data_IF_631077896100
#
_entry.id   IF_631077896100
#
_cell.length_a   1.000
_cell.length_b   1.000
_cell.length_c   1.000
_cell.angle_alpha   90.00
_cell.angle_beta   90.00
_cell.angle_gamma   90.00
#
_symmetry.space_group_name_H-M   'P 1'
#
loop_
_entity.id
_entity.type
_entity.pdbx_description
1 polymer ?
#
# COMPACT_ATOMS: atom_id res chain seq x y z
N UNK A 1 4.01 -1.00 17.67
CA UNK A 1 3.62 -2.14 18.95
C UNK A 1 2.52 -1.58 19.44
N UNK A 2 1.17 -2.13 19.19
CA UNK A 2 -0.16 -1.71 19.55
C UNK A 2 -0.05 -2.27 21.20
N UNK A 3 -0.83 -1.10 22.09
CA UNK A 3 -1.41 -1.54 23.59
C UNK A 3 -3.22 -0.96 23.37
N UNK A 4 -3.59 -1.56 24.40
CA UNK A 4 -4.43 -1.05 25.19
C UNK A 4 -4.25 -0.24 26.19
N UNK A 5 -5.09 1.00 26.58
CA UNK A 5 -5.03 1.92 27.46
C UNK A 5 -6.57 1.66 27.89
N UNK A 6 -7.21 2.07 29.49
CA UNK A 6 -8.17 2.29 29.49
C UNK A 6 -8.23 4.25 29.22
N UNK A 7 -9.37 4.85 28.76
CA UNK A 7 -9.49 5.82 29.06
C UNK A 7 -10.87 5.88 29.50
N UNK A 8 -11.00 6.52 30.99
CA UNK A 8 -12.14 6.49 31.83
C UNK A 8 -12.77 5.36 31.47
N UNK A 9 -14.27 5.61 31.48
CA UNK A 9 -15.07 4.61 30.60
C UNK A 9 -14.89 3.50 29.78
N UNK A 10 -14.01 3.58 28.63
CA UNK A 10 -13.82 2.99 27.31
C UNK A 10 -12.15 2.73 27.07
N UNK A 11 -12.25 1.28 26.96
CA UNK A 11 -10.84 0.66 26.62
C UNK A 11 -10.85 1.09 25.12
N UNK A 12 -9.60 1.77 24.87
CA UNK A 12 -8.60 2.21 23.47
C UNK A 12 -7.30 1.44 23.05
N UNK A 13 -7.46 0.90 21.70
CA UNK A 13 -6.45 0.51 21.19
C UNK A 13 -5.40 1.89 20.66
N UNK A 14 -4.39 1.58 21.29
CA UNK A 14 -3.36 2.98 20.60
C UNK A 14 -2.02 2.39 20.12
N UNK A 15 -1.05 2.81 19.68
CA UNK A 15 0.20 2.86 18.97
C UNK A 15 1.04 3.22 19.53
N UNK A 16 2.02 2.44 19.90
CA UNK A 16 3.29 3.15 20.66
C UNK A 16 4.15 3.75 19.69
N UNK A 17 4.53 4.97 19.62
CA UNK A 17 5.29 5.76 18.70
C UNK A 17 6.75 5.74 19.16
N UNK A 18 7.05 5.94 20.64
CA UNK A 18 8.09 5.84 20.90
C UNK A 18 8.40 5.50 22.53
N UNK A 19 9.66 5.81 23.04
CA UNK A 19 9.63 5.14 23.94
C UNK A 19 10.84 5.71 24.51
N UNK A 20 10.54 6.61 25.45
CA UNK A 20 11.80 7.87 26.22
C UNK A 20 12.09 7.25 27.40
N UNK A 21 12.91 7.59 28.13
CA UNK A 21 13.79 7.61 29.29
C UNK A 21 13.01 8.32 30.26
N UNK A 22 12.57 7.51 31.61
CA UNK A 22 12.04 8.11 32.70
C UNK A 22 12.61 9.44 33.21
N UNK A 23 13.83 9.71 33.51
CA UNK A 23 13.92 10.92 33.69
C UNK A 23 13.16 11.91 32.77
N UNK A 24 12.94 11.78 31.51
CA UNK A 24 12.08 12.67 30.47
C UNK A 24 10.72 12.86 30.59
N UNK A 25 10.20 12.56 31.64
CA UNK A 25 9.05 12.83 31.52
C UNK A 25 8.47 14.16 32.09
N UNK A 26 7.40 14.30 31.29
CA UNK A 26 6.46 15.54 31.07
C UNK A 26 6.43 15.84 32.42
N UNK A 27 6.63 17.33 33.67
CA UNK A 27 5.49 17.10 34.83
C UNK A 27 4.38 17.92 34.68
N UNK A 28 3.81 18.40 33.72
CA UNK A 28 2.58 18.71 33.05
C UNK A 28 1.37 18.05 32.64
N UNK A 29 1.34 16.77 32.77
CA UNK A 29 0.56 15.20 32.51
C UNK A 29 0.33 14.16 33.38
N UNK A 30 -0.35 14.46 33.57
CA UNK A 30 -0.78 12.51 34.76
C UNK A 30 -0.52 11.35 32.84
N UNK A 31 0.35 10.78 33.31
CA UNK A 31 1.18 10.00 32.61
C UNK A 31 0.17 8.44 33.05
N UNK A 32 -0.74 8.18 32.31
CA UNK A 32 -1.42 6.90 32.18
C UNK A 32 -0.67 5.66 31.35
N UNK A 33 -0.93 4.40 32.35
CA UNK A 33 -0.68 2.85 32.69
C UNK A 33 -1.41 2.89 31.12
N UNK A 34 0.19 1.63 30.21
CA UNK A 34 -0.47 0.94 29.36
C UNK A 34 -1.19 -0.45 30.27
N UNK A 35 -2.23 -1.13 29.67
CA UNK A 35 -2.79 -1.80 30.49
C UNK A 35 -2.55 -3.63 29.91
N UNK A 36 -1.95 -3.80 28.94
CA UNK A 36 -1.94 -4.68 27.70
C UNK A 36 -1.24 -4.21 26.46
N UNK A 37 0.10 -4.85 26.17
CA UNK A 37 0.49 -4.64 24.80
C UNK A 37 0.18 -6.19 24.40
N UNK A 38 -0.42 -5.64 22.73
CA UNK A 38 -0.98 -6.38 21.73
C UNK A 38 -0.37 -7.38 20.98
N UNK A 39 0.39 -6.82 21.25
CA UNK A 39 1.45 -7.35 19.49
C UNK A 39 3.21 -7.35 20.25
N UNK A 40 3.82 -8.69 20.04
CA UNK A 40 5.21 -9.09 20.42
C UNK A 40 6.25 -8.15 19.27
N UNK A 41 5.39 -8.24 18.40
CA UNK A 41 6.64 -7.63 17.00
C UNK A 41 5.71 -6.33 16.37
N UNK A 42 6.44 -5.12 16.05
CA UNK A 42 6.22 -4.33 15.19
C UNK A 42 4.90 -4.55 14.10
N UNK A 43 3.66 -3.87 13.97
CA UNK A 43 2.94 -4.31 12.71
C UNK A 43 3.50 -3.68 11.37
N UNK A 44 4.03 -2.14 11.53
CA UNK A 44 4.75 -1.22 10.62
C UNK A 44 5.45 -1.78 10.44
N UNK A 45 5.95 -1.90 9.32
CA UNK A 45 7.38 -1.33 9.04
C UNK A 45 8.49 -0.30 8.90
N UNK A 46 9.35 -0.10 9.44
CA UNK A 46 10.23 1.10 9.93
C UNK A 46 9.48 1.82 8.39
N UNK A 47 9.92 1.86 7.17
CA UNK A 47 9.46 2.32 6.17
C UNK A 47 8.18 3.14 6.18
N UNK A 48 6.79 2.24 6.55
CA UNK A 48 5.66 2.74 6.78
C UNK A 48 5.72 3.58 7.39
N UNK A 49 5.64 3.54 8.82
CA UNK A 49 6.07 4.21 9.90
C UNK A 49 7.13 5.81 9.79
N UNK A 50 7.91 5.72 8.51
CA UNK A 50 8.61 7.16 7.92
C UNK A 50 7.92 7.50 7.46
N UNK A 51 7.23 6.94 6.40
CA UNK A 51 5.85 7.78 5.69
C UNK A 51 4.79 7.95 6.18
N UNK A 52 3.96 7.25 7.15
CA UNK A 52 2.87 7.82 8.42
C UNK A 52 3.86 9.15 8.99
N UNK A 53 4.52 9.47 9.32
CA UNK A 53 5.14 10.55 9.97
C UNK A 53 5.41 11.47 9.23
N UNK A 54 6.11 11.47 8.14
CA UNK A 54 6.18 12.69 6.59
C UNK A 54 4.96 13.24 6.91
N UNK A 55 3.44 11.97 5.97
CA UNK A 55 2.45 12.33 5.66
C UNK A 55 1.56 12.86 7.11
N UNK A 56 1.93 13.14 8.28
CA UNK A 56 1.62 13.35 9.42
C UNK A 56 1.75 15.09 9.30
N UNK A 57 3.30 15.23 9.43
CA UNK A 57 4.13 16.36 9.04
C UNK A 57 3.52 17.23 7.85
N UNK A 58 3.59 17.04 6.41
CA UNK A 58 2.92 17.34 5.24
C UNK A 58 2.15 17.72 5.46
N UNK A 59 0.49 17.03 5.98
CA UNK A 59 -0.78 17.84 5.68
C UNK A 59 -1.19 17.82 7.07
N UNK A 60 -0.25 18.09 7.91
CA UNK A 60 -0.57 18.48 9.66
C UNK A 60 -1.58 17.89 9.82
N UNK A 61 -1.67 16.59 10.29
CA UNK A 61 -2.76 15.96 10.35
C UNK A 61 -2.05 15.03 11.71
N UNK A 62 -2.77 15.03 12.85
CA UNK A 62 -2.40 13.51 14.04
C UNK A 62 -2.16 12.34 13.64
N UNK A 63 -0.66 11.94 14.33
CA UNK A 63 0.03 10.64 13.65
C UNK A 63 -0.87 9.72 14.06
N UNK A 64 -1.62 9.83 15.03
CA UNK A 64 -2.40 8.32 15.64
C UNK A 64 -3.23 8.36 14.42
N UNK A 65 -4.26 9.35 13.76
CA UNK A 65 -5.05 8.98 12.96
C UNK A 65 -4.51 8.81 11.79
N UNK A 66 -3.11 9.08 11.33
CA UNK A 66 -2.23 8.64 9.67
C UNK A 66 -2.19 7.46 10.00
N UNK A 67 -1.85 6.69 11.43
CA UNK A 67 -1.19 5.65 11.31
C UNK A 67 -2.46 4.21 11.69
N UNK A 68 -3.69 4.68 11.66
CA UNK A 68 -4.93 4.17 12.01
C UNK A 68 -5.07 3.97 10.45
N UNK A 69 -4.79 5.02 9.48
CA UNK A 69 -5.22 4.70 7.61
C UNK A 69 -4.66 3.53 7.35
N UNK A 70 -3.17 3.88 7.79
CA UNK A 70 -2.16 2.48 7.24
C UNK A 70 -2.53 0.83 7.77
N UNK A 71 -3.86 0.89 8.62
CA UNK A 71 -3.72 -0.16 9.62
C UNK A 71 -5.36 -0.37 9.23
N UNK A 72 -5.27 -2.24 9.20
CA UNK A 72 -6.77 -2.39 8.84
C UNK A 72 -7.48 -2.56 10.11
N UNK A 73 -9.19 -2.86 9.43
CA UNK A 73 -9.98 -2.46 10.70
C UNK A 73 -9.61 -3.66 11.90
N UNK A 74 -9.32 -4.81 11.31
CA UNK A 74 -9.06 -5.92 12.38
C UNK A 74 -8.14 -5.67 13.33
N UNK A 75 -7.00 -4.80 12.80
CA UNK A 75 -5.90 -3.97 13.94
C UNK A 75 -6.44 -3.40 14.89
N UNK A 76 -7.34 -2.29 14.18
CA UNK A 76 -7.85 -1.28 15.32
C UNK A 76 -9.22 -1.83 16.40
N UNK A 77 -9.78 -3.04 16.32
CA UNK A 77 -10.78 -3.23 16.52
C UNK A 77 -10.04 -4.47 17.68
N UNK A 78 -8.77 -4.93 17.97
CA UNK A 78 -8.71 -6.32 18.65
C UNK A 78 -9.08 -7.62 18.55
N UNK A 79 -8.99 -7.81 17.37
CA UNK A 79 -10.34 -9.13 16.67
C UNK A 79 -9.13 -10.10 16.24
N UNK A 80 -9.15 -11.01 16.54
CA UNK A 80 -8.49 -12.15 16.17
C UNK A 80 -8.05 -12.51 15.02
N UNK A 81 -6.77 -12.21 14.44
CA UNK A 81 -6.61 -12.50 13.13
C UNK A 81 -6.52 -13.46 12.24
N UNK A 82 -7.65 -13.72 11.32
CA UNK A 82 -7.41 -14.81 9.78
C UNK A 82 -6.72 -15.94 10.62
N UNK A 83 -6.25 -16.93 11.03
CA UNK A 83 -5.53 -18.17 10.76
C UNK A 83 -5.12 -18.47 9.43
N UNK A 84 -5.57 -18.33 8.56
CA UNK A 84 -5.53 -18.68 7.15
C UNK A 84 -4.76 -17.84 6.53
N UNK A 85 -3.57 -17.78 5.88
CA UNK A 85 -2.99 -17.08 4.60
C UNK A 85 -3.76 -17.43 3.94
N UNK A 86 -3.56 -16.00 2.66
CA UNK A 86 -3.67 -15.58 1.32
C UNK A 86 -2.84 -16.38 0.19
N UNK A 87 -3.28 -17.40 -0.38
CA UNK A 87 -2.36 -18.08 -0.95
C UNK A 87 -2.48 -17.19 -2.57
N UNK A 88 -1.61 -16.88 -3.02
CA UNK A 88 -0.83 -16.46 -4.22
C UNK A 88 -1.02 -17.43 -5.25
N UNK A 89 -2.23 -16.69 -6.51
CA UNK A 89 -2.72 -17.80 -7.33
C UNK A 89 -1.71 -17.46 -8.65
N UNK A 90 -1.63 -18.65 -9.31
CA UNK A 90 -0.59 -18.52 -10.71
C UNK A 90 -1.12 -19.12 -11.65
N UNK A 91 -1.08 -18.47 -12.51
CA UNK A 91 -1.92 -18.59 -14.25
C UNK A 91 -0.73 -20.15 -14.58
N UNK A 92 -1.61 -20.65 -15.07
CA UNK A 92 -1.02 -22.05 -15.86
C UNK A 92 -0.41 -21.84 -17.17
N UNK A 93 -1.18 -20.98 -17.66
CA UNK A 93 -0.80 -20.16 -19.25
C UNK A 93 -1.08 -18.63 -19.07
N UNK A 94 0.30 -17.85 -19.90
CA UNK A 94 0.04 -17.03 -20.22
C UNK A 94 -0.25 -16.74 -21.69
N UNK A 95 0.08 -15.26 -21.86
CA UNK A 95 0.06 -15.20 -23.47
C UNK A 95 1.12 -14.04 -23.36
N UNK A 96 2.23 -14.23 -24.52
CA UNK A 96 3.47 -12.94 -24.29
C UNK A 96 2.55 -11.65 -24.80
N UNK A 97 3.24 -10.60 -24.68
CA UNK A 97 2.71 -9.50 -24.52
C UNK A 97 3.53 -8.69 -25.84
N UNK A 98 3.27 -8.30 -26.66
CA UNK A 98 4.35 -7.37 -27.77
C UNK A 98 4.08 -6.43 -27.63
N UNK A 99 4.78 -5.34 -27.48
CA UNK A 99 4.51 -4.33 -27.66
C UNK A 99 5.16 -3.57 -28.94
N UNK A 100 4.39 -2.52 -29.19
CA UNK A 100 4.41 -1.89 -30.71
C UNK A 100 5.93 -0.99 -30.58
N UNK A 101 6.45 -0.47 -31.57
CA UNK A 101 7.41 0.30 -32.08
C UNK A 101 7.84 1.66 -30.68
N UNK A 102 6.24 2.19 -30.53
CA UNK A 102 6.48 3.14 -29.84
C UNK A 102 6.76 3.07 -28.48
N UNK A 103 5.98 1.80 -27.98
CA UNK A 103 6.04 1.44 -26.49
C UNK A 103 7.08 0.44 -26.27
N UNK A 104 7.72 0.13 -27.08
CA UNK A 104 9.19 -0.63 -27.12
C UNK A 104 9.90 0.79 -26.98
N UNK A 105 9.86 1.75 -27.49
CA UNK A 105 11.27 2.93 -27.28
C UNK A 105 10.68 3.77 -26.24
N UNK A 106 9.68 3.75 -25.72
CA UNK A 106 9.40 3.77 -23.98
C UNK A 106 9.77 3.52 -23.12
N UNK A 107 9.29 2.27 -23.07
CA UNK A 107 9.77 0.75 -22.10
C UNK A 107 11.38 0.54 -21.93
N UNK A 108 11.77 0.70 -23.24
CA UNK A 108 13.25 0.41 -22.93
C UNK A 108 14.37 1.74 -22.59
N UNK A 109 13.35 3.02 -23.07
CA UNK A 109 13.87 4.49 -22.15
C UNK A 109 14.08 4.35 -20.47
N UNK A 110 12.64 3.59 -20.05
CA UNK A 110 12.49 3.34 -18.35
C UNK A 110 13.42 2.47 -17.98
N UNK A 111 13.83 1.75 -18.41
CA UNK A 111 14.26 0.26 -17.91
C UNK A 111 15.82 0.20 -18.32
N UNK A 112 16.49 1.67 -18.95
CA UNK A 112 17.97 1.72 -19.52
C UNK A 112 18.61 2.59 -18.25
N UNK A 113 17.75 3.17 -17.40
CA UNK A 113 18.33 4.09 -16.30
C UNK A 113 18.56 3.25 -14.60
N UNK A 114 19.34 3.72 -14.14
CA UNK A 114 20.26 3.25 -12.85
C UNK A 114 19.13 3.28 -11.82
N UNK A 115 19.18 1.69 -11.31
CA UNK A 115 18.50 1.23 -9.85
C UNK A 115 18.09 2.35 -8.80
N UNK A 116 18.03 3.69 -9.19
CA UNK A 116 17.65 4.92 -8.42
C UNK A 116 15.90 5.14 -8.40
N UNK A 117 15.84 5.44 -7.35
CA UNK A 117 14.13 5.96 -6.98
C UNK A 117 13.67 6.70 -8.49
N UNK A 118 12.70 6.92 -9.07
CA UNK A 118 12.37 8.24 -10.07
C UNK A 118 11.17 8.14 -10.32
N UNK A 119 10.56 8.98 -11.12
CA UNK A 119 9.23 9.48 -10.91
C UNK A 119 9.36 10.08 -12.74
N UNK A 120 8.29 8.98 -12.93
CA UNK A 120 8.27 8.86 -14.49
C UNK A 120 6.55 9.64 -15.07
N UNK A 121 6.46 10.25 -16.20
CA UNK A 121 4.99 10.67 -16.45
C UNK A 121 4.96 10.36 -17.99
N UNK A 122 3.94 9.36 -18.18
CA UNK A 122 3.65 8.66 -19.54
C UNK A 122 2.56 9.18 -19.95
N UNK A 123 2.51 10.08 -20.95
CA UNK A 123 1.70 11.02 -21.76
C UNK A 123 0.93 10.00 -22.62
N UNK A 124 -0.24 9.64 -22.84
CA UNK A 124 -1.07 9.19 -23.86
C UNK A 124 -2.35 9.17 -24.29
N UNK A 125 -3.38 9.21 -25.07
CA UNK A 125 -4.88 9.35 -24.98
C UNK A 125 -5.19 7.89 -24.39
N UNK A 126 -6.58 7.67 -24.81
CA UNK A 126 -6.92 6.86 -23.90
C UNK A 126 -7.08 5.56 -24.69
N UNK A 127 -6.80 4.73 -25.30
CA UNK A 127 -6.50 3.07 -25.61
C UNK A 127 -5.22 3.13 -26.24
N UNK A 128 -4.36 4.75 -25.95
CA UNK A 128 -2.64 4.41 -26.60
C UNK A 128 -1.96 2.68 -26.44
N UNK A 129 -2.46 1.94 -25.33
CA UNK A 129 -1.85 0.98 -24.89
C UNK A 129 -0.86 1.55 -24.01
N UNK A 130 -1.41 1.98 -22.97
CA UNK A 130 -0.61 2.28 -21.74
C UNK A 130 -0.88 1.61 -20.94
N UNK A 131 -1.66 0.66 -20.72
CA UNK A 131 -1.85 -1.09 -19.90
C UNK A 131 -0.63 -1.75 -19.95
N UNK A 132 -0.20 -2.34 -21.22
CA UNK A 132 0.63 -2.87 -21.85
C UNK A 132 1.89 -2.46 -21.66
N UNK A 133 2.13 -0.93 -21.49
CA UNK A 133 3.64 -0.81 -20.82
C UNK A 133 3.59 -1.23 -19.10
N UNK A 134 2.89 -1.06 -18.74
CA UNK A 134 2.39 -0.87 -17.44
C UNK A 134 2.68 -2.60 -17.20
N UNK A 135 2.57 -3.92 -17.63
CA UNK A 135 2.27 -5.11 -17.73
C UNK A 135 3.70 -5.34 -17.84
N UNK A 136 4.02 -4.63 -19.23
CA UNK A 136 5.61 -5.13 -19.42
C UNK A 136 6.77 -4.72 -17.95
N UNK A 137 6.65 -3.30 -17.43
CA UNK A 137 7.28 -3.19 -16.25
C UNK A 137 6.91 -4.22 -14.98
N UNK A 138 5.86 -4.10 -14.63
CA UNK A 138 5.49 -5.36 -13.84
C UNK A 138 6.48 -6.66 -13.74
N UNK A 139 6.05 -7.55 -15.39
CA UNK A 139 6.98 -8.54 -16.01
C UNK A 139 8.39 -8.15 -15.29
N UNK A 140 8.83 -7.19 -15.48
CA UNK A 140 10.61 -6.95 -15.28
C UNK A 140 10.69 -6.69 -13.47
N UNK A 141 9.88 -6.21 -12.99
CA UNK A 141 9.96 -5.94 -11.23
C UNK A 141 9.77 -7.59 -10.91
N UNK A 142 8.69 -8.69 -11.39
CA UNK A 142 8.97 -9.33 -10.80
C UNK A 142 9.83 -10.68 -10.77
N UNK A 143 10.53 -10.12 -12.29
CA UNK A 143 11.86 -10.81 -12.58
C UNK A 143 12.85 -10.92 -11.34
N UNK A 144 12.86 -9.11 -11.00
CA UNK A 144 13.89 -8.76 -10.27
C UNK A 144 13.33 -9.21 -8.48
N UNK A 145 12.30 -9.67 -8.42
CA UNK A 145 11.62 -10.29 -7.13
C UNK A 145 11.19 -9.17 -6.37
N UNK A 146 10.58 -8.48 -6.90
CA UNK A 146 10.17 -6.74 -6.80
C UNK A 146 8.44 -6.90 -6.35
N UNK A 147 8.18 -6.25 -5.41
CA UNK A 147 6.48 -6.14 -5.05
C UNK A 147 5.72 -4.81 -5.91
N UNK A 148 4.75 -5.12 -6.38
CA UNK A 148 4.06 -3.78 -7.58
C UNK A 148 2.68 -3.54 -6.84
N UNK A 149 2.46 -2.55 -6.57
CA UNK A 149 1.27 -1.45 -6.44
C UNK A 149 0.75 -1.12 -8.33
N UNK A 150 -0.12 -1.42 -8.48
CA UNK A 150 -1.26 -1.02 -9.70
C UNK A 150 -2.02 0.00 -9.28
N UNK A 151 -2.04 1.34 -9.30
CA UNK A 151 -3.45 2.42 -8.53
C UNK A 151 -4.30 2.37 -9.56
N UNK A 152 -5.35 2.33 -9.49
CA UNK A 152 -6.83 3.07 -10.37
C UNK A 152 -7.53 3.68 -9.70
N UNK A 153 -8.12 4.61 -10.07
CA UNK A 153 -9.08 5.51 -9.86
C UNK A 153 -10.28 5.33 -9.07
N UNK A 154 -10.71 4.18 -9.64
CA UNK A 154 -11.99 4.04 -8.88
C UNK A 154 -12.38 2.05 -8.97
N UNK A 155 -13.18 1.76 -8.11
CA UNK A 155 -13.01 0.20 -8.21
C UNK A 155 -13.73 -0.91 -9.03
N UNK A 156 -14.37 0.08 -10.00
CA UNK A 156 -15.30 -0.51 -10.88
C UNK A 156 -14.36 -0.67 -12.39
N UNK A 157 -13.01 -0.14 -12.04
CA UNK A 157 -11.98 -0.18 -13.02
C UNK A 157 -11.12 -1.35 -12.69
N UNK A 158 -11.33 -2.06 -11.32
CA UNK A 158 -10.37 -2.91 -10.71
C UNK A 158 -10.28 -4.30 -11.85
N UNK A 159 -11.55 -4.91 -12.05
CA UNK A 159 -11.96 -6.37 -12.80
C UNK A 159 -11.54 -6.14 -14.41
N UNK A 160 -11.48 -5.25 -15.08
CA UNK A 160 -11.05 -4.74 -16.39
C UNK A 160 -9.13 -5.08 -16.20
N UNK A 161 -8.55 -3.90 -15.79
CA UNK A 161 -7.60 -4.04 -14.99
C UNK A 161 -6.81 -5.74 -15.08
N UNK A 162 -7.14 -6.06 -13.71
CA UNK A 162 -7.12 -7.35 -13.49
C UNK A 162 -7.03 -8.55 -14.55
N UNK A 163 -8.10 -8.51 -15.47
CA UNK A 163 -8.12 -9.06 -16.48
C UNK A 163 -7.19 -9.34 -17.49
N UNK A 164 -6.52 -8.00 -17.53
CA UNK A 164 -5.60 -7.60 -18.66
C UNK A 164 -4.34 -7.99 -18.07
N UNK A 165 -4.05 -7.76 -16.86
CA UNK A 165 -2.82 -8.69 -16.03
C UNK A 165 -2.63 -9.69 -16.02
N UNK A 166 -3.88 -10.45 -15.55
CA UNK A 166 -4.24 -12.42 -15.82
C UNK A 166 -3.56 -12.71 -16.76
N UNK A 167 -3.87 -11.90 -18.12
CA UNK A 167 -3.81 -12.39 -19.56
C UNK A 167 -1.90 -12.83 -19.98
N UNK A 168 -1.57 -11.61 -19.54
CA UNK A 168 -0.20 -11.43 -19.64
C UNK A 168 0.89 -12.09 -18.02
N UNK A 169 0.58 -12.19 -17.35
CA UNK A 169 1.40 -12.49 -16.51
C UNK A 169 1.22 -13.99 -15.68
N UNK A 170 2.13 -14.40 -15.20
CA UNK A 170 1.98 -15.81 -14.38
C UNK A 170 1.59 -15.48 -12.77
N UNK A 171 1.75 -14.71 -12.08
CA UNK A 171 0.95 -13.87 -10.71
C UNK A 171 -0.10 -13.71 -11.11
N UNK A 172 -1.06 -13.82 -10.15
CA UNK A 172 -2.41 -13.41 -10.58
C UNK A 172 -2.49 -12.03 -9.82
N UNK A 173 -2.63 -10.81 -9.58
CA UNK A 173 -3.02 -9.71 -8.89
C UNK A 173 -3.91 -9.94 -8.05
N UNK A 174 -3.81 -9.56 -6.66
CA UNK A 174 -4.59 -9.24 -5.49
C UNK A 174 -5.01 -7.71 -5.67
N UNK A 175 -6.26 -7.81 -5.24
CA UNK A 175 -7.28 -6.48 -5.45
C UNK A 175 -7.58 -5.88 -3.57
N UNK A 176 -7.22 -4.70 -3.71
CA UNK A 176 -7.39 -3.76 -2.67
C UNK A 176 -8.38 -2.57 -2.69
N UNK A 177 -9.65 -2.62 -2.17
CA UNK A 177 -10.55 -1.20 -2.28
C UNK A 177 -11.08 -1.39 -1.05
N UNK A 178 -12.57 -0.04 -1.02
CA UNK A 178 -13.02 -0.22 0.29
C UNK A 178 -13.91 -1.04 0.41
N UNK A 179 -14.65 -1.65 -0.56
CA UNK A 179 -15.77 -2.61 -0.57
C UNK A 179 -15.16 -4.19 0.04
N UNK A 180 -14.09 -4.41 -0.16
CA UNK A 180 -13.10 -5.54 0.64
C UNK A 180 -13.63 -5.77 1.87
N UNK A 181 -14.42 -6.67 2.40
CA UNK A 181 -14.27 -7.31 3.96
C UNK A 181 -13.29 -6.92 4.45
N UNK A 182 -13.54 -6.94 6.20
CA UNK A 182 -12.53 -6.39 6.77
C UNK A 182 -11.27 -7.06 7.11
N UNK A 183 -11.59 -8.43 6.88
CA UNK A 183 -10.77 -9.99 6.94
C UNK A 183 -9.92 -10.00 5.70
N UNK A 184 -10.89 -9.85 4.30
CA UNK A 184 -10.14 -9.64 2.88
C UNK A 184 -8.80 -8.68 2.55
N UNK A 185 -8.99 -7.39 3.66
CA UNK A 185 -7.92 -6.04 3.77
C UNK A 185 -7.26 -6.77 4.38
N UNK A 186 -7.55 -7.34 5.88
CA UNK A 186 -6.10 -8.07 6.19
C UNK A 186 -4.96 -8.86 5.72
N UNK A 187 -5.87 -10.13 4.68
CA UNK A 187 -4.95 -11.00 4.36
C UNK A 187 -4.58 -10.06 3.34
N UNK A 188 -4.79 -9.08 2.17
CA UNK A 188 -3.78 -8.48 1.21
C UNK A 188 -2.88 -7.66 2.29
N UNK A 189 -3.10 -7.11 3.28
CA UNK A 189 -2.45 -5.71 4.21
C UNK A 189 -1.22 -7.03 4.46
N UNK A 190 -1.36 -8.61 5.32
CA UNK A 190 -0.72 -9.39 5.57
C UNK A 190 0.04 -9.90 4.50
N UNK A 191 -0.67 -10.24 3.28
CA UNK A 191 0.64 -11.34 1.56
C UNK A 191 1.89 -9.68 1.46
N UNK A 192 1.46 -8.53 2.07
CA UNK A 192 2.36 -7.53 1.30
C UNK A 192 3.47 -7.61 2.31
N UNK A 193 3.20 -7.96 3.20
CA UNK A 193 4.62 -7.69 4.40
C UNK A 193 5.52 -9.30 4.92
N UNK A 194 4.33 -10.09 3.89
CA UNK A 194 4.93 -11.40 4.46
C UNK A 194 5.62 -11.94 3.06
N UNK A 195 5.33 -11.44 2.05
CA UNK A 195 5.32 -12.48 1.00
C UNK A 195 6.64 -11.07 -0.05
N UNK A 196 7.43 -12.30 -0.95
CA UNK A 196 8.89 -11.67 -1.76
C UNK A 196 8.02 -11.01 -3.03
N UNK A 197 7.16 -11.63 -3.97
CA UNK A 197 6.73 -11.07 -4.90
C UNK A 197 4.89 -10.93 -4.61
N UNK A 198 4.64 -10.31 -4.98
CA UNK A 198 3.35 -9.70 -4.94
C UNK A 198 2.73 -8.30 -6.10
N UNK A 199 1.71 -8.40 -6.48
CA UNK A 199 1.28 -8.13 -7.42
C UNK A 199 -0.34 -7.30 -6.75
N UNK A 200 -0.36 -5.71 -6.75
CA UNK A 200 -1.82 -5.37 -5.69
C UNK A 200 -2.37 -4.28 -7.27
N UNK A 201 -3.48 -4.11 -6.91
CA UNK A 201 -4.33 -3.82 -7.86
C UNK A 201 -5.51 -2.62 -7.25
N UNK A 202 -4.92 -1.55 -6.72
CA UNK A 202 -6.07 -0.95 -6.10
C UNK A 202 -6.00 0.13 -6.25
N UNK A 203 -7.29 0.92 -5.30
CA UNK A 203 -7.75 2.40 -5.17
C UNK A 203 -6.52 3.34 -4.68
N UNK A 204 -6.95 4.42 -3.98
CA UNK A 204 -6.54 5.22 -2.97
C UNK A 204 -5.46 4.68 -1.74
N UNK A 205 -6.63 3.94 -0.98
CA UNK A 205 -6.22 3.46 0.00
C UNK A 205 -5.03 2.52 -0.11
N UNK A 206 -4.86 1.64 -1.07
CA UNK A 206 -3.58 0.93 -1.43
C UNK A 206 -2.00 1.61 -1.44
N UNK A 207 -1.82 2.66 -1.27
CA UNK A 207 -0.67 3.41 -1.00
C UNK A 207 -0.07 2.97 0.36
N UNK A 208 -1.37 2.75 1.30
CA UNK A 208 -0.51 2.51 2.84
C UNK A 208 -0.66 0.90 3.22
N UNK A 209 -0.89 0.60 2.37
CA UNK A 209 -0.14 -1.36 2.13
C UNK A 209 1.12 -1.73 2.89
N UNK A 210 1.57 -2.18 3.16
CA UNK A 210 2.53 -2.53 4.46
C UNK A 210 4.06 -3.38 3.80
N UNK A 211 4.60 -2.97 2.24
CA UNK A 211 4.85 -3.58 0.91
C UNK A 211 6.73 -3.59 1.95
N UNK A 212 6.84 -5.04 1.42
CA UNK A 212 8.15 -5.67 2.41
C UNK A 212 9.99 -4.91 1.01
N UNK A 213 9.34 -5.33 0.31
CA UNK A 213 10.07 -4.55 -1.26
C UNK A 213 9.44 -4.09 -2.27
N UNK A 214 8.66 -2.54 -2.36
CA UNK A 214 8.03 -2.21 -3.15
C UNK A 214 9.45 -1.74 -4.32
N UNK A 215 8.94 -2.21 -5.75
CA UNK A 215 9.79 -1.83 -6.78
C UNK A 215 9.31 -1.29 -7.71
N UNK A 216 7.58 -1.19 -7.90
CA UNK A 216 6.95 -0.37 -8.53
C UNK A 216 5.56 -0.15 -8.23
N UNK A 217 5.27 1.18 -8.54
CA UNK A 217 4.10 1.98 -8.45
C UNK A 217 4.02 2.15 -9.97
N UNK A 218 2.68 2.05 -9.93
CA UNK A 218 1.79 2.63 -11.50
C UNK A 218 0.69 3.29 -10.77
N UNK A 219 0.11 4.50 -10.89
CA UNK A 219 -0.78 5.02 -10.83
C UNK A 219 -1.56 5.66 -11.91
N UNK A 220 -2.51 4.82 -12.52
CA UNK A 220 -3.33 5.16 -14.22
C UNK A 220 -3.87 6.39 -13.57
N UNK A 221 -4.26 7.27 -14.65
CA UNK A 221 -5.23 8.47 -14.78
C UNK A 221 -4.57 9.33 -13.45
N UNK A 222 -3.47 9.35 -13.20
CA UNK A 222 -3.01 10.04 -12.49
C UNK A 222 -3.87 11.58 -11.46
N UNK A 223 -4.45 12.36 -13.15
CA UNK A 223 -4.92 13.51 -12.80
C UNK A 223 -6.31 13.52 -12.10
N UNK A 224 -6.92 12.27 -12.04
CA UNK A 224 -8.34 11.75 -11.57
C UNK A 224 -8.22 12.08 -10.08
N UNK A 225 -9.29 12.80 -9.54
CA UNK A 225 -9.47 13.67 -7.89
C UNK A 225 -9.99 12.47 -7.11
N UNK A 226 -10.10 11.41 -7.51
CA UNK A 226 -10.43 10.07 -6.44
C UNK A 226 -9.03 9.71 -5.64
N UNK A 227 -7.95 10.24 -5.95
CA UNK A 227 -6.61 10.42 -5.92
C UNK A 227 -6.69 11.12 -4.21
N UNK A 228 -7.27 12.06 -4.38
CA UNK A 228 -7.67 12.74 -3.52
C UNK A 228 -8.45 12.85 -1.72
N UNK A 229 -8.01 12.21 -1.10
CA UNK A 229 -8.83 12.42 0.29
C UNK A 229 -9.00 13.27 1.02
N UNK A 230 -10.66 13.60 0.70
CA UNK A 230 -11.36 14.75 1.35
C UNK A 230 -12.18 14.86 2.70
N UNK A 231 -12.60 13.45 3.84
CA UNK A 231 -12.85 12.99 4.42
C UNK A 231 -11.10 12.95 5.71
N UNK A 232 -11.92 13.18 7.13
CA UNK A 232 -11.14 13.07 8.13
C UNK A 232 -9.48 13.00 7.63
N UNK A 233 -8.78 12.57 7.94
CA UNK A 233 -7.47 12.05 7.42
C UNK A 233 -7.20 12.27 5.65
N UNK A 234 -6.83 14.02 5.56
CA UNK A 234 -6.74 14.25 3.91
C UNK A 234 -5.03 14.43 3.42
N UNK A 235 -5.42 13.64 2.29
CA UNK A 235 -3.90 13.68 1.82
C UNK A 235 -4.57 13.10 0.26
N UNK A 236 -3.25 12.95 -0.58
CA UNK A 236 -3.51 12.76 -2.07
C UNK A 236 -2.39 11.57 -2.06
N UNK A 237 -2.84 10.15 -2.95
CA UNK A 237 -2.22 9.13 -2.71
C UNK A 237 -1.08 9.19 -3.71
N UNK A 238 -1.16 10.26 -4.83
CA UNK A 238 0.08 10.46 -5.60
C UNK A 238 1.03 11.06 -4.86
N UNK A 239 0.85 11.96 -4.21
CA UNK A 239 2.36 12.69 -3.27
C UNK A 239 2.97 11.89 -2.31
N UNK A 240 2.10 10.78 -1.73
CA UNK A 240 2.53 9.74 -1.19
C UNK A 240 3.77 8.66 -1.64
N UNK A 241 2.66 8.07 -3.01
CA UNK A 241 3.62 7.35 -3.88
C UNK A 241 4.87 7.62 -4.75
N UNK A 242 5.35 9.24 -4.31
CA UNK A 242 6.45 9.70 -4.64
C UNK A 242 7.26 10.07 -3.51
N UNK A 243 6.85 9.91 -2.22
CA UNK A 243 7.49 9.56 -1.14
C UNK A 243 8.70 8.52 -1.39
#
# INVERSE_FOLDING_TARGET
EMCIRDSGNTTRVGVIIDVIAADSKPKTYKIKKIDELIDEVPILTTEMFKTCKWASSYYHHPIGQVIFSAMTPLHRKQRKEPTSKLEIRHNESFEELILNAEQKKIHDSLIKEEKKFKVNVIRGVTGSGKTELYVKLTKKSIEENLQILIMVPEINLIPQTLERFKRYLKIVPLQYHSNLTPTQKHKVWRACAEEEQIIVIGTRSSIFLPFKKLGLIVIDEEHDSSYKQTEMFKYNARDIGIL
#
